data_IF_405985447836
#
_entry.id   IF_405985447836
#
_cell.length_a   1.000
_cell.length_b   1.000
_cell.length_c   1.000
_cell.angle_alpha   90.00
_cell.angle_beta   90.00
_cell.angle_gamma   90.00
#
_symmetry.space_group_name_H-M   'P 1'
#
loop_
_entity.id
_entity.type
_entity.pdbx_description
1 polymer ?
#
# COMPACT_ATOMS: atom_id res chain seq x y z
N UNK A 1 -4.20 -55.15 3.96
CA UNK A 1 -3.94 -54.21 5.12
C UNK A 1 -2.65 -54.35 5.33
N UNK A 2 -1.97 -52.99 4.93
CA UNK A 2 -0.66 -52.11 4.44
C UNK A 2 0.68 -52.88 5.05
N UNK A 3 1.92 -52.88 4.53
CA UNK A 3 2.06 -51.40 3.34
C UNK A 3 3.33 -51.60 2.84
N UNK A 4 4.03 -51.06 1.88
CA UNK A 4 5.20 -50.80 1.40
C UNK A 4 6.41 -50.20 1.86
N UNK A 5 7.18 -50.31 1.79
CA UNK A 5 8.72 -49.26 2.30
C UNK A 5 9.71 -48.95 0.70
N UNK A 6 9.77 -47.56 0.19
CA UNK A 6 10.35 -47.69 -0.91
C UNK A 6 11.64 -46.61 -0.67
N UNK A 7 12.85 -46.98 -0.58
CA UNK A 7 13.97 -46.38 -0.30
C UNK A 7 14.26 -44.99 -0.95
N UNK A 8 14.62 -43.89 -0.90
CA UNK A 8 15.22 -42.70 -1.86
C UNK A 8 16.19 -41.77 -0.20
N UNK A 9 17.48 -41.88 -1.18
CA UNK A 9 18.52 -41.41 -0.76
C UNK A 9 19.30 -40.36 -1.81
N UNK A 10 19.61 -39.05 -1.51
CA UNK A 10 20.68 -38.86 -2.00
C UNK A 10 21.22 -36.80 -1.66
N UNK A 11 21.87 -36.43 -1.30
CA UNK A 11 22.14 -35.41 -0.58
C UNK A 11 22.50 -34.20 -1.53
N UNK A 12 22.71 -33.37 -1.27
CA UNK A 12 23.47 -32.35 -1.48
C UNK A 12 23.91 -30.61 -0.87
N UNK A 13 25.16 -30.23 -0.07
CA UNK A 13 25.36 -29.34 0.54
C UNK A 13 25.28 -28.27 -0.29
N UNK A 14 24.64 -27.34 -0.25
CA UNK A 14 25.16 -26.07 -0.85
C UNK A 14 25.60 -25.38 0.30
N UNK A 15 26.71 -24.46 -0.15
CA UNK A 15 26.77 -23.11 0.89
C UNK A 15 26.16 -21.61 0.66
N UNK A 16 26.03 -21.06 2.00
CA UNK A 16 24.83 -19.95 1.38
C UNK A 16 25.68 -18.54 0.89
N UNK A 17 25.72 -18.64 -0.55
CA UNK A 17 26.49 -17.62 -1.24
C UNK A 17 25.27 -16.44 -1.41
N UNK A 18 25.96 -15.59 -0.76
CA UNK A 18 25.40 -14.20 -0.98
C UNK A 18 24.63 -13.79 -1.50
N UNK A 19 23.01 -13.91 -0.77
CA UNK A 19 22.12 -13.21 -1.18
C UNK A 19 22.29 -11.80 -1.57
N UNK A 20 21.84 -11.31 -2.15
CA UNK A 20 22.35 -9.90 -3.25
C UNK A 20 21.16 -9.11 -2.46
N UNK A 21 22.17 -7.58 -1.42
CA UNK A 21 21.46 -6.88 -0.92
C UNK A 21 20.07 -5.98 -1.34
N UNK A 22 19.83 -6.52 -2.54
CA UNK A 22 18.76 -5.48 -3.69
C UNK A 22 17.53 -5.40 -2.83
N UNK A 23 17.07 -6.07 -1.95
CA UNK A 23 15.16 -6.72 -1.31
C UNK A 23 15.39 -5.71 -0.01
N UNK A 24 16.46 -5.68 0.49
CA UNK A 24 16.51 -4.11 1.61
C UNK A 24 16.61 -3.49 1.41
N UNK A 25 17.07 -2.72 0.30
CA UNK A 25 16.89 -1.70 -0.27
C UNK A 25 15.46 -1.09 -0.79
N UNK A 26 14.50 -2.05 -1.31
CA UNK A 26 13.22 -2.01 -1.84
C UNK A 26 12.02 -2.13 -0.45
N UNK A 27 12.68 -2.69 0.40
CA UNK A 27 11.86 -2.86 1.53
C UNK A 27 11.87 -1.40 2.71
N UNK A 28 13.13 -1.21 2.61
CA UNK A 28 13.53 0.10 3.32
C UNK A 28 12.76 1.51 2.40
N UNK A 29 12.78 1.65 1.39
CA UNK A 29 12.22 2.25 0.16
C UNK A 29 10.56 2.47 0.47
N UNK A 30 10.06 1.02 0.75
CA UNK A 30 8.58 1.04 0.83
C UNK A 30 8.17 1.31 2.15
N UNK A 31 8.76 1.00 3.08
CA UNK A 31 9.00 1.54 4.54
C UNK A 31 8.86 3.14 4.72
N UNK A 32 9.60 3.94 3.81
CA UNK A 32 9.97 5.26 4.42
C UNK A 32 8.89 5.73 3.49
N UNK A 33 8.44 5.60 2.09
CA UNK A 33 7.37 5.90 1.84
C UNK A 33 6.20 5.53 2.83
N UNK A 34 5.47 4.25 3.08
CA UNK A 34 4.56 3.55 4.01
C UNK A 34 4.97 5.04 5.15
N UNK A 35 5.54 5.44 5.71
CA UNK A 35 6.31 6.23 7.09
C UNK A 35 5.75 7.98 6.86
N UNK A 36 6.29 7.92 5.77
CA UNK A 36 5.93 9.66 5.12
C UNK A 36 4.45 9.24 4.86
N UNK A 37 3.82 8.25 4.16
CA UNK A 37 2.29 8.20 4.00
C UNK A 37 1.34 8.21 5.20
N UNK A 38 1.72 7.38 6.23
CA UNK A 38 0.89 7.38 7.18
C UNK A 38 0.60 8.74 8.28
N UNK A 39 2.29 9.45 7.90
CA UNK A 39 2.14 11.04 8.46
C UNK A 39 0.64 11.87 8.22
N UNK A 40 0.25 11.70 7.17
CA UNK A 40 -1.07 12.70 6.83
C UNK A 40 -1.99 11.65 7.76
N UNK A 41 -1.96 10.79 7.64
CA UNK A 41 -3.15 10.04 8.76
C UNK A 41 -2.85 10.39 10.19
N UNK A 42 -1.63 10.11 10.67
CA UNK A 42 -1.28 10.74 11.94
C UNK A 42 -2.10 11.77 12.49
N UNK A 43 -1.04 12.88 11.21
CA UNK A 43 -1.30 14.53 11.55
C UNK A 43 -3.24 14.75 11.68
N UNK A 44 -4.02 13.87 10.74
CA UNK A 44 -5.40 14.21 10.43
C UNK A 44 -5.79 13.36 12.31
N UNK A 45 -5.26 12.46 12.68
CA UNK A 45 -5.80 11.81 14.05
C UNK A 45 -5.20 12.96 15.08
N UNK A 46 -4.41 13.73 15.21
CA UNK A 46 -3.85 14.63 15.80
C UNK A 46 -4.91 16.32 15.84
N UNK A 47 -4.73 16.34 14.71
CA UNK A 47 -5.95 17.21 14.37
C UNK A 47 -7.25 16.89 14.13
N UNK A 48 -7.68 15.85 15.16
CA UNK A 48 -9.24 15.56 15.50
C UNK A 48 -9.76 15.15 15.01
N UNK A 49 -9.53 14.24 13.57
CA UNK A 49 -10.47 13.82 12.43
C UNK A 49 -9.63 11.94 12.80
N UNK A 50 -11.11 11.36 14.03
CA UNK A 50 -10.76 10.12 14.86
C UNK A 50 -11.60 9.00 13.92
N UNK A 51 -12.38 9.42 13.56
CA UNK A 51 -12.84 7.93 12.47
C UNK A 51 -11.99 7.68 10.81
N UNK A 52 -12.60 6.70 10.54
CA UNK A 52 -12.05 6.66 9.15
C UNK A 52 -12.78 7.78 8.00
N UNK A 53 -13.81 7.69 8.44
CA UNK A 53 -15.24 8.60 7.51
C UNK A 53 -14.47 10.22 7.11
N UNK A 54 -14.51 10.47 8.88
CA UNK A 54 -13.66 11.68 8.78
C UNK A 54 -12.54 12.30 7.90
N UNK A 55 -11.30 11.06 8.26
CA UNK A 55 -9.92 11.29 7.68
C UNK A 55 -10.24 10.93 6.06
N UNK A 56 -11.25 9.94 5.13
CA UNK A 56 -11.46 10.04 3.85
C UNK A 56 -12.37 11.19 3.56
N UNK A 57 -12.61 11.99 4.23
CA UNK A 57 -13.44 13.35 3.66
C UNK A 57 -12.50 14.47 3.53
N UNK A 58 -12.00 14.25 4.60
CA UNK A 58 -10.30 15.56 4.56
C UNK A 58 -9.49 15.20 3.12
N UNK A 59 -9.15 13.82 3.67
CA UNK A 59 -8.20 13.35 2.00
C UNK A 59 -8.63 13.04 0.87
N UNK A 60 -10.13 13.79 0.56
CA UNK A 60 -10.81 13.58 -0.40
C UNK A 60 -11.21 15.35 -1.12
N UNK A 61 -10.52 16.12 -0.25
CA UNK A 61 -10.83 17.52 -0.76
C UNK A 61 -9.48 17.68 -1.34
N UNK A 62 -8.11 17.07 -1.12
CA UNK A 62 -6.89 17.12 -1.85
C UNK A 62 -6.39 16.25 -2.73
N UNK A 63 -7.28 15.40 -3.15
CA UNK A 63 -6.56 14.50 -4.34
C UNK A 63 -5.79 14.69 -5.43
N UNK A 64 -5.79 16.23 -5.86
CA UNK A 64 -4.59 16.40 -6.96
C UNK A 64 -3.67 16.33 -6.35
N UNK A 65 -3.09 16.33 -5.33
CA UNK A 65 -1.96 15.83 -4.94
C UNK A 65 -1.71 14.44 -4.64
N UNK A 66 -0.89 13.41 -5.11
CA UNK A 66 -0.42 12.19 -4.86
C UNK A 66 -0.61 11.45 -3.72
N UNK A 67 0.21 12.31 -2.53
CA UNK A 67 0.32 12.30 -1.56
C UNK A 67 -0.85 12.14 -0.75
N UNK A 68 -1.92 12.66 -1.21
CA UNK A 68 -3.65 12.39 -0.30
C UNK A 68 -4.34 11.04 -1.00
N UNK A 69 -3.97 10.76 -2.20
CA UNK A 69 -4.28 9.75 -2.88
C UNK A 69 -3.86 8.57 -2.27
N UNK A 70 -2.72 8.52 -1.86
CA UNK A 70 -1.54 7.32 -1.33
C UNK A 70 -2.45 7.12 0.25
N UNK A 71 -2.58 7.73 0.56
CA UNK A 71 -3.06 8.57 2.32
C UNK A 71 -4.51 8.08 2.41
N UNK A 72 -5.09 8.08 0.86
CA UNK A 72 -6.63 7.70 0.80
C UNK A 72 -6.69 5.73 0.86
N UNK A 73 -5.20 5.44 -0.24
CA UNK A 73 -5.40 4.23 -0.58
C UNK A 73 -4.81 3.36 1.32
N UNK A 74 -4.05 4.13 1.79
CA UNK A 74 -3.39 3.11 3.00
C UNK A 74 -4.77 2.93 3.92
N UNK A 75 -5.85 4.35 3.97
CA UNK A 75 -7.09 4.50 4.60
C UNK A 75 -7.63 2.95 4.63
N UNK A 76 -8.05 2.67 3.44
CA UNK A 76 -8.91 1.71 2.74
C UNK A 76 -8.25 0.47 2.75
N UNK A 77 -6.64 0.26 3.00
CA UNK A 77 -6.33 -1.18 2.79
C UNK A 77 -6.36 -1.55 4.46
N UNK A 78 -6.72 -0.89 5.38
CA UNK A 78 -6.65 -1.42 6.81
C UNK A 78 -8.25 -1.60 6.54
N UNK A 79 -8.59 -2.97 6.58
CA UNK A 79 -9.28 -3.92 7.07
C UNK A 79 -10.55 -3.64 8.07
N UNK A 80 -9.37 -3.18 9.69
CA UNK A 80 -10.51 -2.88 10.34
C UNK A 80 -11.03 -1.27 10.56
N UNK A 81 -11.09 -0.54 9.41
CA UNK A 81 -11.63 0.71 9.22
C UNK A 81 -12.98 0.13 8.71
N UNK A 82 -13.75 0.83 9.43
CA UNK A 82 -15.25 0.73 8.93
C UNK A 82 -15.73 1.62 8.14
N UNK A 83 -16.30 1.97 7.30
CA UNK A 83 -16.76 2.71 6.68
C UNK A 83 -18.09 2.98 5.96
N UNK A 84 -18.70 4.18 5.97
CA UNK A 84 -20.35 4.46 5.89
C UNK A 84 -20.57 4.12 3.99
N UNK A 85 -21.22 3.78 3.39
CA UNK A 85 -21.59 3.30 2.23
C UNK A 85 -21.07 4.67 1.51
N UNK A 86 -22.07 5.94 2.39
CA UNK A 86 -21.97 7.00 1.66
C UNK A 86 -20.34 7.36 1.34
N UNK A 87 -19.39 7.70 2.35
CA UNK A 87 -18.58 7.94 2.47
C UNK A 87 -17.48 6.98 1.35
N UNK A 88 -17.67 5.58 1.39
CA UNK A 88 -17.25 4.99 0.12
C UNK A 88 -17.85 5.41 -1.39
N UNK A 89 -18.78 5.35 -1.33
CA UNK A 89 -19.25 6.08 -2.79
C UNK A 89 -18.72 7.39 -3.09
N UNK A 90 -18.92 8.25 -2.62
CA UNK A 90 -18.38 9.65 -2.56
C UNK A 90 -17.06 9.85 -2.45
N UNK A 91 -15.65 8.78 -2.15
CA UNK A 91 -14.51 8.22 -2.39
C UNK A 91 -14.47 8.03 -3.84
N UNK A 92 -14.90 7.04 -4.16
CA UNK A 92 -14.77 6.10 -5.32
C UNK A 92 -15.16 7.37 -6.06
N UNK A 93 -16.45 8.54 -6.41
CA UNK A 93 -16.89 9.40 -7.16
C UNK A 93 -15.74 10.09 -7.31
N UNK A 94 -15.00 11.03 -6.32
CA UNK A 94 -13.87 11.83 -6.29
C UNK A 94 -12.49 11.67 -6.99
N UNK A 95 -12.73 9.78 -6.86
CA UNK A 95 -11.28 9.17 -7.62
C UNK A 95 -11.33 9.23 -9.02
N UNK A 96 -12.61 9.00 -9.56
CA UNK A 96 -13.17 8.74 -10.91
C UNK A 96 -12.84 10.30 -11.99
N UNK A 97 -13.38 11.35 -10.54
CA UNK A 97 -13.44 12.72 -11.51
C UNK A 97 -11.60 13.67 -11.00
N UNK A 98 -11.15 12.68 -10.23
CA UNK A 98 -9.43 13.18 -10.03
C UNK A 98 -8.32 12.93 -11.17
N UNK A 99 -8.25 14.06 -12.07
CA UNK A 99 -7.46 13.67 -13.37
C UNK A 99 -6.16 12.76 -12.86
N UNK A 100 -5.75 11.84 -11.71
CA UNK A 100 -5.05 11.19 -11.97
C UNK A 100 -4.17 11.24 -13.32
N UNK A 101 -2.90 12.24 -13.21
CA UNK A 101 -1.58 11.86 -14.10
C UNK A 101 -1.16 11.28 -13.80
N UNK A 102 -0.84 9.81 -13.89
CA UNK A 102 -0.65 8.48 -14.01
C UNK A 102 0.69 8.85 -15.06
N UNK A 103 1.82 9.06 -14.75
CA UNK A 103 2.93 9.63 -15.26
C UNK A 103 3.18 9.15 -16.60
N UNK A 104 2.46 9.50 -17.97
CA UNK A 104 2.39 9.08 -19.28
C UNK A 104 3.39 10.12 -20.03
N UNK A 105 4.25 10.69 -19.28
CA UNK A 105 5.97 11.84 -19.59
C UNK A 105 6.91 11.14 -19.94
N UNK A 106 6.80 9.59 -19.75
CA UNK A 106 8.07 9.04 -20.03
C UNK A 106 8.02 8.40 -21.71
N UNK A 107 6.58 8.01 -22.36
CA UNK A 107 6.43 7.04 -23.60
C UNK A 107 6.26 8.23 -24.68
N UNK A 108 6.85 9.94 -24.17
CA UNK A 108 6.01 10.37 -25.89
C UNK A 108 7.42 11.38 -26.27
N UNK A 109 8.89 11.34 -25.29
CA UNK A 109 9.82 11.70 -25.21
C UNK A 109 11.29 11.29 -25.45
N UNK A 110 11.27 9.73 -26.45
CA UNK A 110 12.48 9.11 -26.37
C UNK A 110 12.23 8.57 -27.59
#
# INVERSE_FOLDING_TARGET
MEGSSSQFGSSTNTAPGNLDNNNSLSYKTILYENMFNNRILLKLGEDGFITPDEKAKELIKELSEIKYLYALNVLFENLQNEFSSQVLANSLEALVDTPLIIIQKKVLLD
#
